data_IF_370152027483
#
_entry.id   IF_370152027483
#
_cell.length_a   1.000
_cell.length_b   1.000
_cell.length_c   1.000
_cell.angle_alpha   90.00
_cell.angle_beta   90.00
_cell.angle_gamma   90.00
#
_symmetry.space_group_name_H-M   'P 1'
#
loop_
_entity.id
_entity.type
_entity.pdbx_description
1 polymer ?
#
# COMPACT_ATOMS: atom_id res chain seq x y z
N UNK A 1 -18.08 28.38 6.37
CA UNK A 1 -19.26 27.17 5.67
C UNK A 1 -18.50 25.84 6.01
N UNK A 2 -18.91 24.76 6.98
CA UNK A 2 -18.82 24.29 7.32
C UNK A 2 -19.06 23.05 6.18
N UNK A 3 -18.40 22.16 5.62
CA UNK A 3 -18.56 21.07 4.58
C UNK A 3 -19.15 19.96 5.18
N UNK A 4 -20.24 19.25 4.29
CA UNK A 4 -21.23 18.34 5.05
C UNK A 4 -20.39 17.18 5.01
N UNK A 5 -20.15 17.17 6.80
CA UNK A 5 -19.88 16.34 7.45
C UNK A 5 -20.22 14.75 6.80
N UNK A 6 -19.16 14.51 5.59
CA UNK A 6 -19.32 12.87 4.81
C UNK A 6 -19.17 11.50 6.19
N UNK A 7 -20.51 11.01 5.95
CA UNK A 7 -20.58 10.02 6.57
C UNK A 7 -19.34 9.11 6.66
N UNK A 8 -18.88 8.68 7.86
CA UNK A 8 -16.82 7.81 8.46
C UNK A 8 -17.48 6.83 7.55
N UNK A 9 -16.75 5.80 6.39
CA UNK A 9 -16.83 4.75 6.15
C UNK A 9 -15.97 3.41 6.86
N UNK A 10 -16.85 2.75 7.07
CA UNK A 10 -16.02 1.55 8.20
C UNK A 10 -14.94 0.43 7.01
N UNK A 11 -13.69 0.11 7.53
CA UNK A 11 -13.17 -1.09 6.31
C UNK A 11 -13.27 -2.26 7.44
N UNK A 12 -13.85 -3.43 7.53
CA UNK A 12 -13.63 -4.28 8.58
C UNK A 12 -13.45 -5.63 7.48
N UNK A 13 -12.04 -5.74 8.21
CA UNK A 13 -11.39 -6.72 7.18
C UNK A 13 -11.34 -8.35 8.51
N UNK A 14 -11.72 -9.40 7.61
CA UNK A 14 -11.99 -10.49 8.13
C UNK A 14 -10.68 -11.36 8.18
N UNK A 15 -10.29 -12.11 9.11
CA UNK A 15 -9.15 -12.78 9.26
C UNK A 15 -8.16 -13.61 8.41
N UNK A 16 -8.95 -14.04 7.47
CA UNK A 16 -8.36 -14.69 6.07
C UNK A 16 -7.29 -13.61 5.65
N UNK A 17 -8.18 -12.38 5.57
CA UNK A 17 -7.64 -11.34 4.29
C UNK A 17 -6.29 -10.73 4.92
N UNK A 18 -6.78 -10.34 6.36
CA UNK A 18 -5.71 -10.21 7.39
C UNK A 18 -4.30 -11.22 7.72
N UNK A 19 -4.74 -12.22 7.28
CA UNK A 19 -3.69 -13.72 7.14
C UNK A 19 -2.69 -13.49 5.38
N UNK A 20 -3.80 -13.46 4.92
CA UNK A 20 -2.92 -13.15 3.50
C UNK A 20 -2.29 -12.13 3.10
N UNK A 21 -2.33 -10.67 3.65
CA UNK A 21 -2.00 -9.38 3.56
C UNK A 21 -0.95 -9.61 4.72
N UNK A 22 0.19 -10.61 4.77
CA UNK A 22 0.85 -10.51 5.67
C UNK A 22 0.30 -9.48 7.16
N UNK A 23 -0.50 -9.24 7.22
CA UNK A 23 -1.40 -8.37 8.38
C UNK A 23 -1.07 -7.14 7.60
N UNK A 24 -1.48 -6.46 6.44
CA UNK A 24 -1.69 -5.75 6.05
C UNK A 24 -0.25 -5.23 5.61
N UNK A 25 1.05 -5.82 5.86
CA UNK A 25 2.13 -5.35 4.57
C UNK A 25 2.53 -5.71 3.42
N UNK A 26 1.71 -6.58 2.82
CA UNK A 26 1.40 -6.31 1.43
C UNK A 26 1.50 -5.63 0.56
N UNK A 27 0.98 -5.45 -0.70
CA UNK A 27 1.00 -4.26 -1.57
C UNK A 27 0.10 -3.33 -1.36
N UNK A 28 -1.23 -4.52 -1.66
CA UNK A 28 -2.67 -3.67 -1.48
C UNK A 28 -2.96 -3.16 0.30
N UNK A 29 -2.04 -4.05 1.13
CA UNK A 29 -2.34 -3.61 2.37
C UNK A 29 -1.72 -2.85 2.62
N UNK A 30 -0.51 -2.14 1.99
CA UNK A 30 -0.14 -0.42 2.70
C UNK A 30 -0.34 0.50 1.94
N UNK A 31 -1.29 0.33 0.71
CA UNK A 31 -2.48 1.27 -0.25
C UNK A 31 -3.56 0.79 0.42
N UNK A 32 -4.20 0.04 1.13
CA UNK A 32 -5.40 0.48 1.25
C UNK A 32 -5.08 1.01 3.22
N UNK A 33 -3.84 1.07 3.96
CA UNK A 33 -3.59 1.92 4.69
C UNK A 33 -3.31 3.46 4.66
N UNK A 34 -2.60 3.71 3.56
CA UNK A 34 -2.58 4.75 3.06
C UNK A 34 -3.79 5.51 2.30
N UNK A 35 -4.71 5.01 1.81
CA UNK A 35 -6.17 5.37 1.61
C UNK A 35 -7.08 5.66 2.68
N UNK A 36 -6.84 4.43 3.68
CA UNK A 36 -7.64 4.48 4.67
C UNK A 36 -7.43 6.04 5.34
N UNK A 37 -6.36 6.22 5.51
CA UNK A 37 -5.66 7.67 6.63
C UNK A 37 -5.96 8.61 5.29
N UNK A 38 -5.40 8.78 4.24
CA UNK A 38 -6.02 10.00 3.09
C UNK A 38 -7.23 10.28 3.27
N UNK A 39 -8.62 9.44 3.08
CA UNK A 39 -9.93 9.69 3.03
C UNK A 39 -10.47 9.45 4.62
N UNK A 40 -9.79 8.83 5.54
CA UNK A 40 -10.61 9.53 6.94
C UNK A 40 -11.28 8.00 7.17
N UNK A 41 -10.95 6.82 6.27
CA UNK A 41 -11.59 5.54 6.65
C UNK A 41 -11.56 5.29 7.39
N UNK A 42 -12.29 4.38 8.80
CA UNK A 42 -11.98 3.93 9.84
C UNK A 42 -11.80 2.32 10.05
N UNK A 43 -10.48 1.81 9.78
CA UNK A 43 -10.53 0.73 9.91
C UNK A 43 -10.79 -0.02 11.35
N UNK A 44 -11.87 -1.09 10.94
CA UNK A 44 -12.98 -1.44 12.48
C UNK A 44 -11.94 -2.92 12.60
N UNK A 45 -11.63 -3.04 13.66
CA UNK A 45 -11.32 -4.52 14.18
C UNK A 45 -11.67 -5.45 15.20
N UNK A 46 -12.78 -6.28 14.64
CA UNK A 46 -13.86 -6.34 15.95
C UNK A 46 -12.96 -7.92 16.48
N UNK A 47 -13.17 -8.22 17.80
CA UNK A 47 -12.28 -8.56 19.02
C UNK A 47 -12.36 -9.94 18.67
N UNK A 48 -13.40 -10.33 17.66
CA UNK A 48 -13.39 -11.92 17.24
C UNK A 48 -12.31 -11.76 16.10
N UNK A 49 -12.04 -11.48 15.29
CA UNK A 49 -11.12 -11.19 14.34
C UNK A 49 -9.62 -10.76 14.92
N UNK A 50 -9.77 -9.89 15.70
CA UNK A 50 -8.37 -9.99 16.39
C UNK A 50 -7.60 -11.21 17.17
N UNK A 51 -8.02 -11.66 17.87
CA UNK A 51 -8.08 -12.41 18.90
C UNK A 51 -7.58 -13.86 17.55
N UNK A 52 -8.35 -14.51 16.79
CA UNK A 52 -8.07 -14.85 16.09
C UNK A 52 -6.89 -14.96 14.79
N UNK A 53 -6.82 -13.74 14.13
CA UNK A 53 -5.24 -12.89 13.97
C UNK A 53 -3.94 -13.39 14.82
N UNK A 54 -4.18 -12.68 15.97
CA UNK A 54 -3.16 -13.29 17.13
C UNK A 54 -2.83 -14.89 17.35
N UNK A 55 -3.72 -15.20 17.35
CA UNK A 55 -3.78 -16.77 17.67
C UNK A 55 -2.83 -17.35 16.03
N UNK A 56 -3.30 -16.74 14.75
CA UNK A 56 -2.27 -17.40 13.60
C UNK A 56 -1.03 -17.14 13.95
N UNK A 57 -0.81 -15.83 13.99
CA UNK A 57 0.53 -15.03 13.93
C UNK A 57 1.34 -16.11 14.89
N UNK A 58 0.79 -15.85 16.37
CA UNK A 58 1.92 -16.86 17.38
C UNK A 58 1.73 -18.69 16.89
N UNK A 59 0.99 -19.03 16.19
CA UNK A 59 1.32 -20.44 15.64
C UNK A 59 1.94 -20.24 14.63
N UNK A 60 2.26 -19.16 13.64
CA UNK A 60 3.07 -19.28 12.64
C UNK A 60 4.89 -18.81 12.75
N UNK A 61 4.77 -17.92 14.07
CA UNK A 61 5.85 -17.80 15.04
C UNK A 61 6.77 -18.67 15.63
N UNK A 62 5.84 -19.40 15.97
CA UNK A 62 6.31 -20.87 16.86
C UNK A 62 6.87 -21.82 16.10
N UNK A 63 5.77 -21.98 14.79
CA UNK A 63 6.29 -23.50 13.75
C UNK A 63 7.69 -22.91 13.19
N UNK A 64 7.95 -21.53 12.96
CA UNK A 64 9.09 -20.81 12.27
C UNK A 64 10.09 -20.64 13.10
N UNK A 65 10.18 -20.37 14.89
CA UNK A 65 11.15 -21.07 15.59
C UNK A 65 11.45 -22.34 16.00
N UNK A 66 10.50 -23.22 15.50
CA UNK A 66 10.59 -24.85 15.74
C UNK A 66 11.83 -25.19 14.37
N UNK A 67 11.49 -24.77 13.72
CA UNK A 67 12.02 -25.03 11.92
C UNK A 67 13.27 -24.52 12.40
N UNK A 68 13.73 -23.28 12.63
CA UNK A 68 15.35 -22.67 12.68
C UNK A 68 15.79 -23.33 14.17
N UNK A 69 15.02 -23.97 14.63
CA UNK A 69 15.69 -25.08 15.72
C UNK A 69 16.05 -26.13 15.25
N UNK A 70 15.42 -26.56 14.78
CA UNK A 70 15.41 -28.25 13.77
C UNK A 70 16.73 -27.92 12.53
N UNK A 71 16.70 -26.86 12.34
CA UNK A 71 17.55 -26.61 10.87
C UNK A 71 19.46 -26.79 11.60
N UNK A 72 19.11 -25.36 13.03
CA UNK A 72 20.41 -25.15 13.06
C UNK A 72 20.77 -26.45 13.83
N UNK A 73 19.87 -27.51 14.54
CA UNK A 73 20.53 -28.64 15.37
C UNK A 73 21.18 -29.47 13.85
N UNK A 74 21.16 -29.72 12.73
CA UNK A 74 21.16 -30.50 11.66
C UNK A 74 22.64 -29.83 11.36
N UNK A 75 22.38 -28.77 11.16
CA UNK A 75 24.41 -27.40 10.94
C UNK A 75 24.94 -28.05 12.13
N UNK A 76 24.49 -27.72 13.52
CA UNK A 76 25.53 -28.36 14.08
C UNK A 76 26.11 -30.13 14.34
N UNK A 77 24.89 -30.89 13.93
CA UNK A 77 25.57 -32.48 14.25
C UNK A 77 26.38 -32.68 12.63
N UNK A 78 26.35 -31.63 11.37
CA UNK A 78 27.03 -31.67 10.05
C UNK A 78 28.93 -31.22 10.04
N UNK A 79 28.56 -29.83 11.38
CA UNK A 79 29.83 -28.71 11.46
C UNK A 79 30.36 -29.15 12.76
N UNK A 80 29.95 -29.66 13.10
CA UNK A 80 30.41 -30.13 14.87
C UNK A 80 30.37 -28.49 15.44
N UNK A 81 30.00 -27.83 14.81
CA UNK A 81 29.86 -26.34 15.84
C UNK A 81 29.40 -25.70 14.83
N UNK A 82 28.35 -24.77 15.16
CA UNK A 82 27.50 -23.51 14.38
C UNK A 82 27.22 -22.32 15.60
N UNK A 83 27.26 -21.17 15.26
CA UNK A 83 27.00 -20.11 16.27
C UNK A 83 24.91 -20.39 16.64
N UNK A 84 25.13 -20.14 18.09
CA UNK A 84 23.75 -20.25 18.80
C UNK A 84 22.70 -19.42 17.71
N UNK A 85 21.82 -20.10 17.82
CA UNK A 85 20.62 -19.07 17.00
C UNK A 85 19.35 -19.20 18.57
N UNK A 86 19.26 -17.78 18.79
CA UNK A 86 18.58 -17.25 19.51
C UNK A 86 16.82 -17.16 18.80
N UNK A 87 16.08 -18.18 19.36
CA UNK A 87 14.70 -18.31 19.21
C UNK A 87 13.70 -17.94 20.43
N UNK A 88 12.85 -16.63 20.10
CA UNK A 88 12.11 -15.78 21.25
C UNK A 88 11.26 -17.57 21.80
N UNK A 89 11.25 -17.13 22.78
CA UNK A 89 10.04 -18.04 24.04
C UNK A 89 8.64 -17.61 23.64
N UNK A 90 7.75 -18.26 24.30
CA UNK A 90 6.22 -18.11 24.03
C UNK A 90 5.74 -17.14 24.58
N UNK A 91 6.35 -16.76 25.31
CA UNK A 91 5.65 -15.39 25.90
C UNK A 91 5.75 -14.25 25.08
N UNK A 92 6.96 -14.15 24.67
CA UNK A 92 7.54 -12.80 23.67
C UNK A 92 6.67 -13.27 22.24
N UNK A 93 6.35 -14.63 21.84
CA UNK A 93 5.89 -14.48 20.93
C UNK A 93 4.29 -14.10 20.96
N UNK A 94 3.89 -14.24 22.03
CA UNK A 94 2.54 -13.97 21.99
C UNK A 94 2.34 -12.69 22.34
N UNK A 95 3.57 -11.71 23.07
CA UNK A 95 3.30 -10.37 23.10
C UNK A 95 3.55 -9.54 21.62
N UNK A 96 4.60 -10.38 21.02
CA UNK A 96 4.93 -9.78 19.61
C UNK A 96 3.65 -9.86 18.96
N UNK A 97 2.50 -10.98 18.99
CA UNK A 97 1.63 -11.09 18.63
C UNK A 97 0.68 -9.76 18.39
N UNK A 98 0.33 -10.07 19.77
CA UNK A 98 -0.93 -8.71 20.18
C UNK A 98 -0.47 -7.45 19.69
N UNK A 99 1.61 -7.04 19.28
CA UNK A 99 1.30 -6.07 19.36
C UNK A 99 1.25 -5.35 18.06
N UNK A 100 1.75 -6.81 17.10
CA UNK A 100 1.86 -6.48 15.51
C UNK A 100 0.57 -5.89 15.13
N UNK A 101 -0.28 -5.95 15.36
CA UNK A 101 -1.83 -5.39 14.91
C UNK A 101 -2.02 -4.17 15.18
N UNK A 102 -1.69 -3.56 16.69
CA UNK A 102 -1.54 -2.17 16.68
C UNK A 102 -0.57 -1.61 15.99
N UNK A 103 0.75 -2.03 15.87
CA UNK A 103 2.34 -1.70 15.29
C UNK A 103 1.44 -1.40 13.54
N UNK A 104 0.95 -2.03 12.80
CA UNK A 104 0.44 -2.40 11.33
C UNK A 104 -0.70 -1.00 11.87
N UNK A 105 -1.36 -0.81 12.44
CA UNK A 105 -2.58 0.62 12.46
C UNK A 105 -2.38 1.74 12.82
N UNK A 106 -1.00 1.85 13.03
CA UNK A 106 -0.51 3.02 13.54
C UNK A 106 -0.17 3.77 12.83
N UNK A 107 -1.02 5.60 13.11
CA UNK A 107 -1.30 6.59 11.82
C UNK A 107 -2.25 6.33 11.00
N UNK A 108 -3.47 5.31 11.19
CA UNK A 108 -4.73 4.98 10.53
C UNK A 108 -5.67 5.38 11.56
N UNK A 109 -6.82 5.79 11.39
CA UNK A 109 -7.96 6.24 11.95
C UNK A 109 -8.32 4.00 12.43
N UNK A 110 -8.49 4.07 13.46
CA UNK A 110 -9.18 2.98 13.77
C UNK A 110 -10.18 3.03 14.18
N UNK A 111 -11.37 1.76 14.81
CA UNK A 111 -11.91 1.69 15.98
C UNK A 111 -11.58 -0.03 15.97
N UNK A 112 -11.75 -0.25 17.58
CA UNK A 112 -11.58 -1.57 18.75
C UNK A 112 -13.11 -1.78 18.55
N UNK A 113 -13.72 -3.01 17.85
CA UNK A 113 -15.07 -3.38 18.33
C UNK A 113 -15.45 -4.80 19.48
N UNK A 114 -15.27 -4.35 20.61
CA UNK A 114 -15.45 -5.30 21.59
C UNK A 114 -16.69 -6.66 21.08
N UNK A 115 -16.35 -7.76 21.52
CA UNK A 115 -17.36 -8.62 21.50
C UNK A 115 -18.39 -8.65 22.56
N UNK A 116 -19.81 -8.54 21.39
CA UNK A 116 -20.71 -8.39 22.54
C UNK A 116 -22.02 -9.75 22.56
N UNK A 117 -22.62 -10.12 23.27
CA UNK A 117 -23.52 -10.77 23.79
C UNK A 117 -24.72 -10.74 22.66
N UNK A 118 -25.28 -9.61 22.09
CA UNK A 118 -26.15 -9.52 21.22
C UNK A 118 -25.34 -10.02 19.72
N UNK A 119 -24.04 -9.40 19.40
CA UNK A 119 -24.00 -10.25 18.16
C UNK A 119 -24.03 -11.71 18.26
N UNK A 120 -23.47 -12.12 19.53
CA UNK A 120 -23.14 -13.65 19.13
C UNK A 120 -24.38 -13.84 19.52
N UNK A 121 -25.88 -13.35 19.99
CA UNK A 121 -27.33 -14.45 19.70
C UNK A 121 -27.45 -14.30 18.62
N UNK A 122 -26.95 -13.03 17.49
CA UNK A 122 -27.42 -13.10 16.45
C UNK A 122 -26.84 -13.72 15.25
N UNK A 123 -26.03 -13.85 15.93
CA UNK A 123 -24.77 -15.19 15.17
C UNK A 123 -25.73 -16.67 15.42
N UNK A 124 -25.57 -16.94 16.57
CA UNK A 124 -26.39 -18.03 16.67
C UNK A 124 -27.80 -18.15 16.19
N UNK A 125 -28.61 -17.47 16.15
CA UNK A 125 -29.69 -17.11 15.22
C UNK A 125 -29.95 -17.92 13.96
N UNK A 126 -29.05 -16.85 13.29
CA UNK A 126 -28.60 -17.47 11.80
C UNK A 126 -27.96 -19.21 11.88
N UNK A 127 -27.45 -19.51 12.76
CA UNK A 127 -26.56 -20.86 12.63
C UNK A 127 -28.31 -21.84 12.98
N UNK A 128 -28.99 -21.51 14.01
CA UNK A 128 -30.10 -22.38 13.93
C UNK A 128 -31.42 -21.98 12.30
N UNK A 129 -31.05 -21.16 11.99
CA UNK A 129 -32.00 -20.55 11.18
C UNK A 129 -31.41 -21.60 9.53
N UNK A 130 -30.01 -21.71 9.55
CA UNK A 130 -29.03 -21.99 8.36
C UNK A 130 -29.37 -21.29 7.50
N UNK A 131 -29.13 -19.93 8.17
CA UNK A 131 -28.47 -18.72 7.30
C UNK A 131 -27.61 -18.19 6.66
N UNK A 132 -27.10 -17.43 5.49
CA UNK A 132 -25.76 -17.12 5.87
C UNK A 132 -24.60 -16.05 6.42
N UNK A 133 -24.11 -15.87 6.77
CA UNK A 133 -22.95 -16.43 6.11
C UNK A 133 -23.02 -18.22 6.50
N UNK A 134 -23.86 -18.95 7.37
CA UNK A 134 -23.77 -20.33 7.41
C UNK A 134 -24.57 -20.99 6.23
N UNK A 135 -24.49 -22.48 6.54
CA UNK A 135 -25.61 -23.39 5.55
C UNK A 135 -25.61 -24.49 6.62
N UNK A 136 -26.35 -25.41 6.16
CA UNK A 136 -26.64 -26.76 7.01
C UNK A 136 -25.20 -27.68 7.46
N UNK A 137 -24.73 -28.20 7.79
CA UNK A 137 -23.44 -28.63 8.18
C UNK A 137 -22.23 -27.63 7.85
N UNK A 138 -22.67 -26.57 8.30
CA UNK A 138 -21.37 -25.53 7.88
C UNK A 138 -21.49 -24.42 9.12
N UNK A 139 -21.51 -24.69 10.19
CA UNK A 139 -21.70 -23.45 10.87
C UNK A 139 -20.69 -22.57 11.39
N UNK A 140 -20.77 -21.43 10.97
CA UNK A 140 -19.53 -20.52 11.15
C UNK A 140 -20.07 -18.90 11.85
N UNK A 141 -20.08 -19.42 13.55
CA UNK A 141 -20.31 -18.64 14.16
C UNK A 141 -19.34 -16.85 14.33
N UNK A 142 -17.81 -16.75 14.00
CA UNK A 142 -17.25 -15.93 13.98
C UNK A 142 -18.03 -14.87 13.14
N UNK A 143 -18.22 -15.81 11.65
CA UNK A 143 -18.56 -14.75 10.27
C UNK A 143 -19.97 -14.23 10.82
N UNK A 144 -21.02 -15.06 11.50
CA UNK A 144 -22.49 -14.27 12.04
C UNK A 144 -21.98 -13.19 12.89
N UNK A 145 -20.99 -13.43 13.89
CA UNK A 145 -20.82 -12.05 14.45
C UNK A 145 -20.57 -10.69 13.93
N UNK A 146 -19.60 -11.30 12.82
CA UNK A 146 -18.93 -10.20 11.92
C UNK A 146 -19.60 -9.57 11.27
N UNK A 147 -20.93 -10.19 10.77
CA UNK A 147 -22.03 -9.74 9.91
C UNK A 147 -22.93 -9.04 11.15
N UNK A 148 -23.07 -9.21 12.13
CA UNK A 148 -23.89 -8.54 13.22
C UNK A 148 -23.17 -7.01 13.42
N UNK A 149 -21.78 -7.42 13.78
CA UNK A 149 -21.10 -5.98 13.67
C UNK A 149 -21.01 -5.19 13.00
N UNK A 150 -21.18 -5.40 11.79
CA UNK A 150 -21.36 -4.56 10.09
C UNK A 150 -22.68 -4.04 10.55
N UNK A 151 -23.29 -4.65 10.67
CA UNK A 151 -24.37 -4.17 10.64
C UNK A 151 -25.19 -2.95 11.80
N UNK A 152 -24.37 -3.05 12.57
CA UNK A 152 -24.31 -2.30 13.87
C UNK A 152 -23.80 -1.07 13.33
N UNK A 153 -22.56 -0.68 12.73
CA UNK A 153 -21.63 0.03 12.05
C UNK A 153 -22.57 0.63 11.01
N UNK A 154 -23.76 0.14 10.46
CA UNK A 154 -24.37 0.68 9.43
C UNK A 154 -25.50 1.65 9.45
N UNK A 155 -25.52 1.54 10.67
CA UNK A 155 -26.16 3.06 11.89
C UNK A 155 -25.50 4.50 12.16
N UNK A 156 -24.38 4.07 11.63
CA UNK A 156 -23.57 5.28 11.97
C UNK A 156 -22.48 5.75 10.54
N UNK A 157 -22.41 4.62 9.87
CA UNK A 157 -21.89 5.46 8.51
C UNK A 157 -21.83 4.00 7.28
N UNK A 158 -21.16 4.13 6.51
CA UNK A 158 -20.97 2.97 5.72
C UNK A 158 -20.46 2.01 6.11
N UNK A 159 -19.85 0.83 5.46
CA UNK A 159 -18.99 -0.15 6.04
C UNK A 159 -18.72 -1.20 4.72
N UNK A 160 -17.66 -1.36 4.86
CA UNK A 160 -16.91 -1.91 3.42
C UNK A 160 -16.45 -3.28 4.37
N UNK A 161 -17.09 -4.58 3.69
CA UNK A 161 -16.19 -5.55 4.86
C UNK A 161 -15.53 -6.38 3.66
N UNK A 162 -14.11 -6.57 3.99
CA UNK A 162 -13.26 -7.45 3.19
C UNK A 162 -13.18 -8.65 3.70
N UNK A 163 -13.87 -9.53 3.35
CA UNK A 163 -13.34 -11.31 3.22
C UNK A 163 -13.37 -11.97 2.33
N UNK A 164 -12.83 -12.63 1.94
CA UNK A 164 -12.80 -13.82 0.95
C UNK A 164 -13.41 -15.49 1.13
N UNK A 165 -14.24 -15.26 2.50
CA UNK A 165 -15.48 -16.07 2.46
C UNK A 165 -16.71 -16.20 1.69
N UNK A 166 -17.18 -17.47 0.76
CA UNK A 166 -18.04 -17.44 0.13
C UNK A 166 -19.36 -17.56 1.02
N UNK A 167 -19.57 -17.39 1.85
CA UNK A 167 -20.62 -17.47 3.08
C UNK A 167 -21.02 -15.99 2.87
N UNK A 168 -20.22 -15.19 2.57
CA UNK A 168 -20.95 -13.92 2.48
C UNK A 168 -21.96 -13.58 0.96
N UNK A 169 -21.46 -14.18 -0.04
CA UNK A 169 -21.70 -14.01 -1.11
C UNK A 169 -22.95 -14.56 -1.84
N UNK A 170 -23.47 -13.96 -2.97
CA UNK A 170 -24.44 -14.82 -3.74
C UNK A 170 -24.27 -15.59 -4.47
N UNK A 171 -25.30 -16.67 -4.33
CA UNK A 171 -24.82 -18.66 -4.76
C UNK A 171 -23.10 -18.84 -4.08
N UNK A 172 -22.75 -18.50 -3.20
CA UNK A 172 -20.91 -18.18 -2.60
C UNK A 172 -20.86 -18.28 -3.65
N UNK A 173 -20.87 -17.27 -4.45
CA UNK A 173 -19.82 -16.61 -5.79
C UNK A 173 -19.36 -15.96 -5.64
N UNK A 174 -17.81 -15.82 -4.62
CA UNK A 174 -17.04 -14.65 -4.43
C UNK A 174 -16.42 -13.78 -5.77
N UNK A 175 -16.48 -14.45 -6.80
CA UNK A 175 -15.75 -13.03 -8.03
C UNK A 175 -16.64 -12.19 -8.59
N UNK A 176 -18.40 -12.41 -8.31
CA UNK A 176 -19.58 -11.54 -8.54
C UNK A 176 -19.64 -10.32 -7.45
N UNK A 177 -18.95 -10.28 -6.17
CA UNK A 177 -18.72 -9.17 -5.28
C UNK A 177 -20.02 -8.69 -4.82
N UNK A 178 -21.27 -9.58 -5.01
CA UNK A 178 -22.78 -9.43 -4.49
C UNK A 178 -22.99 -10.30 -3.27
N UNK A 179 -23.52 -9.45 -2.17
CA UNK A 179 -24.00 -10.26 -0.98
C UNK A 179 -24.87 -11.18 -1.32
N UNK A 180 -24.91 -12.43 -0.73
CA UNK A 180 -26.43 -13.53 -0.63
C UNK A 180 -27.57 -12.16 -0.18
N UNK A 181 -28.37 -12.50 -0.59
CA UNK A 181 -29.86 -11.96 -0.75
C UNK A 181 -30.43 -12.13 0.67
N UNK A 182 -30.28 -12.56 1.71
CA UNK A 182 -30.83 -12.37 2.93
C UNK A 182 -29.96 -11.32 3.72
N UNK A 183 -28.88 -11.59 3.37
CA UNK A 183 -27.75 -10.67 3.78
C UNK A 183 -27.94 -9.07 3.42
N UNK A 184 -28.33 -8.73 2.17
CA UNK A 184 -28.39 -7.99 1.31
C UNK A 184 -29.63 -6.98 1.68
N UNK A 185 -30.81 -7.86 2.38
CA UNK A 185 -32.07 -7.62 2.58
C UNK A 185 -32.32 -7.20 4.48
N UNK A 186 -31.68 -7.69 5.16
CA UNK A 186 -31.19 -7.47 6.33
C UNK A 186 -30.39 -5.59 6.50
N UNK A 187 -29.58 -5.48 5.52
CA UNK A 187 -28.36 -4.16 5.35
C UNK A 187 -29.74 -3.00 4.65
N UNK A 188 -30.74 -3.88 4.11
CA UNK A 188 -31.58 -2.59 3.65
C UNK A 188 -31.96 -2.03 4.70
N UNK A 189 -32.39 -0.67 4.24
CA UNK A 189 -33.18 0.56 4.98
C UNK A 189 -32.44 0.82 6.59
N UNK A 190 -30.90 0.27 6.15
CA UNK A 190 -29.96 1.16 7.63
C UNK A 190 -30.01 2.15 6.26
N UNK A 191 -29.17 2.92 7.45
CA UNK A 191 -28.09 4.40 7.18
C UNK A 191 -27.31 4.57 5.70
N UNK A 192 -26.66 3.68 6.42
CA UNK A 192 -25.15 3.44 5.79
C UNK A 192 -25.67 2.22 4.33
N UNK A 193 -24.41 2.51 3.57
CA UNK A 193 -24.74 1.31 2.29
C UNK A 193 -23.32 0.46 3.15
N UNK A 194 -23.76 -1.22 2.66
CA UNK A 194 -22.89 -2.38 3.28
C UNK A 194 -22.41 -2.99 1.32
N UNK A 195 -21.10 -2.87 1.66
CA UNK A 195 -20.59 -3.31 0.29
C UNK A 195 -19.40 -4.70 0.61
N UNK A 196 -19.13 -5.34 -0.16
CA UNK A 196 -18.34 -6.44 0.16
C UNK A 196 -17.44 -6.56 -0.85
N UNK A 197 -16.23 -7.25 -0.77
CA UNK A 197 -14.90 -7.15 -1.45
C UNK A 197 -14.28 -8.58 -1.01
N UNK A 198 -13.47 -9.17 -1.76
CA UNK A 198 -13.19 -10.34 -1.82
C UNK A 198 -11.55 -10.29 -1.54
N UNK A 199 -11.06 -8.86 -1.50
CA UNK A 199 -9.77 -8.96 -1.17
C UNK A 199 -9.27 -7.25 -1.22
N UNK A 200 -8.25 -6.92 -0.58
CA UNK A 200 -7.84 -5.60 -0.63
C UNK A 200 -7.71 -5.08 -1.94
N UNK A 201 -7.09 -5.75 -3.10
CA UNK A 201 -6.56 -5.85 -4.48
C UNK A 201 -8.33 -4.53 -4.84
N UNK A 202 -9.81 -5.51 -4.66
CA UNK A 202 -10.75 -5.88 -5.04
C UNK A 202 -10.98 -4.44 -4.34
N UNK A 203 -10.54 -3.88 -3.31
CA UNK A 203 -11.23 -2.70 -2.81
C UNK A 203 -10.64 -0.98 -2.75
N UNK A 204 -9.35 -1.56 -3.16
CA UNK A 204 -8.20 -0.46 -3.57
C UNK A 204 -9.14 0.59 -4.60
N UNK A 205 -9.84 0.15 -5.48
CA UNK A 205 -10.60 1.00 -6.77
C UNK A 205 -11.70 1.60 -6.03
N UNK A 206 -12.03 1.68 -5.31
CA UNK A 206 -13.28 2.33 -4.54
C UNK A 206 -12.87 2.97 -3.57
N UNK A 207 -11.41 3.27 -2.57
CA UNK A 207 -11.24 3.85 -1.75
C UNK A 207 -9.93 4.67 -2.23
N UNK A 208 -9.67 4.52 -3.03
CA UNK A 208 -8.61 5.27 -3.77
C UNK A 208 -8.68 6.64 -4.41
N UNK A 209 -7.70 7.65 -4.08
CA UNK A 209 -7.91 9.04 -4.03
C UNK A 209 -6.83 9.24 -5.01
N UNK A 210 -6.91 10.13 -6.05
CA UNK A 210 -5.57 10.67 -7.00
C UNK A 210 -4.59 11.24 -5.86
N UNK A 211 -3.62 11.20 -6.19
CA UNK A 211 -2.60 11.95 -5.44
C UNK A 211 -2.48 13.45 -5.84
N UNK A 212 -2.30 14.50 -5.49
CA UNK A 212 -2.41 15.74 -6.09
C UNK A 212 -0.98 15.66 -5.88
N UNK A 213 -0.28 16.41 -7.03
CA UNK A 213 1.03 16.48 -6.68
C UNK A 213 1.54 17.89 -7.78
N UNK A 214 2.39 18.78 -7.23
CA UNK A 214 3.01 19.97 -8.08
C UNK A 214 3.83 19.13 -8.70
N UNK A 215 4.16 18.59 -10.32
CA UNK A 215 5.08 18.25 -10.86
C UNK A 215 6.18 19.08 -11.15
N UNK A 216 5.88 20.49 -11.29
CA UNK A 216 6.42 21.98 -12.07
C UNK A 216 7.45 21.98 -11.08
N UNK A 217 6.64 21.73 -9.43
CA UNK A 217 7.53 22.19 -8.04
C UNK A 217 8.74 20.84 -7.45
N UNK A 218 8.28 19.40 -8.63
CA UNK A 218 9.04 18.38 -8.27
C UNK A 218 10.45 18.69 -9.40
N UNK A 219 10.01 18.69 -10.41
CA UNK A 219 10.70 19.15 -11.57
C UNK A 219 11.87 19.85 -11.31
N UNK A 220 11.50 21.28 -10.90
CA UNK A 220 12.44 22.02 -10.17
C UNK A 220 13.54 21.43 -9.53
N UNK A 221 12.75 20.83 -8.15
CA UNK A 221 13.85 20.28 -6.75
C UNK A 221 14.41 18.77 -7.61
N UNK A 222 14.05 18.49 -8.17
CA UNK A 222 15.01 16.73 -9.16
C UNK A 222 16.27 17.79 -9.84
N UNK A 223 16.05 18.75 -10.46
CA UNK A 223 16.81 19.35 -11.23
C UNK A 223 17.93 20.15 -10.71
N UNK A 224 17.68 20.91 -9.35
CA UNK A 224 18.68 21.54 -8.62
C UNK A 224 19.41 21.35 -7.88
N UNK A 225 19.41 20.24 -7.75
CA UNK A 225 20.64 19.26 -7.19
C UNK A 225 21.41 18.48 -7.84
N UNK A 226 20.80 18.41 -8.93
CA UNK A 226 21.71 18.38 -10.56
C UNK A 226 21.96 19.32 -11.44
N UNK A 227 22.12 20.13 -11.37
CA UNK A 227 22.05 21.48 -12.51
C UNK A 227 23.64 21.73 -12.51
N UNK A 228 24.24 22.00 -11.76
CA UNK A 228 25.61 22.02 -11.63
C UNK A 228 26.30 21.34 -13.08
N UNK A 229 26.03 19.99 -12.06
CA UNK A 229 26.44 18.83 -13.73
C UNK A 229 26.01 18.75 -14.72
N UNK A 230 24.49 19.08 -14.95
CA UNK A 230 23.62 18.85 -16.33
C UNK A 230 24.16 20.34 -17.08
N UNK A 231 24.61 21.25 -16.68
CA UNK A 231 25.06 22.78 -17.15
C UNK A 231 26.61 21.93 -18.07
N UNK A 232 27.53 21.79 -16.58
CA UNK A 232 28.38 21.14 -17.62
C UNK A 232 28.72 20.12 -18.63
N UNK A 233 27.72 19.17 -18.49
CA UNK A 233 27.77 18.19 -19.35
C UNK A 233 27.48 18.53 -20.60
N UNK A 234 26.31 19.58 -20.39
CA UNK A 234 26.14 20.25 -21.81
C UNK A 234 26.89 21.65 -22.47
N UNK A 235 27.10 21.85 -21.35
CA UNK A 235 28.23 22.81 -22.05
C UNK A 235 29.54 22.45 -22.77
N UNK A 236 29.94 21.72 -22.25
CA UNK A 236 31.22 20.48 -22.90
C UNK A 236 30.90 20.01 -24.29
N UNK A 237 29.50 20.18 -24.67
CA UNK A 237 29.16 19.72 -25.97
C UNK A 237 28.54 21.03 -26.85
N UNK A 238 28.60 22.24 -26.27
CA UNK A 238 28.38 23.63 -26.85
C UNK A 238 26.54 23.38 -26.66
N UNK A 239 25.73 22.76 -25.48
CA UNK A 239 24.52 23.16 -25.64
C UNK A 239 24.25 23.74 -24.24
N UNK A 240 23.22 23.90 -24.31
CA UNK A 240 22.48 24.56 -23.10
C UNK A 240 20.68 24.54 -22.95
N UNK A 241 20.47 24.33 -21.87
CA UNK A 241 19.17 23.43 -21.34
C UNK A 241 18.14 23.98 -21.39
N UNK A 242 17.24 24.35 -22.18
CA UNK A 242 16.05 24.70 -22.77
C UNK A 242 14.75 24.34 -21.38
N UNK A 243 13.45 24.92 -21.84
CA UNK A 243 12.45 25.00 -21.05
C UNK A 243 11.66 23.25 -20.67
N UNK A 244 11.04 23.21 -19.99
CA UNK A 244 10.54 22.22 -20.07
C UNK A 244 9.81 21.62 -21.01
N UNK A 245 9.64 20.28 -21.47
CA UNK A 245 8.77 19.74 -21.90
C UNK A 245 7.44 19.24 -21.27
N UNK A 246 5.87 19.82 -21.33
CA UNK A 246 4.71 19.19 -21.11
C UNK A 246 4.46 17.53 -21.14
N UNK A 247 3.94 16.86 -20.11
CA UNK A 247 3.81 15.31 -20.18
C UNK A 247 5.28 14.56 -19.58
N UNK A 248 5.48 14.84 -18.07
CA UNK A 248 6.19 14.49 -17.46
C UNK A 248 5.29 12.70 -17.44
N UNK A 249 6.33 11.93 -16.85
CA UNK A 249 5.50 10.54 -16.16
C UNK A 249 5.79 10.63 -14.54
N UNK A 250 4.82 10.50 -13.37
CA UNK A 250 4.85 10.37 -11.80
C UNK A 250 4.35 9.61 -11.79
N UNK A 251 5.10 8.13 -11.09
CA UNK A 251 4.47 7.23 -10.56
C UNK A 251 4.77 7.40 -9.14
N UNK A 252 3.77 7.19 -8.10
CA UNK A 252 3.50 6.87 -6.77
C UNK A 252 3.55 5.03 -6.48
N UNK A 253 4.04 5.41 -5.14
CA UNK A 253 3.98 3.82 -4.79
C UNK A 253 3.75 3.89 -2.81
N UNK A 254 2.76 3.39 -2.27
CA UNK A 254 2.24 3.13 -1.25
C UNK A 254 3.51 2.19 -0.29
N UNK A 255 4.07 3.14 0.65
CA UNK A 255 5.11 2.25 1.68
C UNK A 255 4.49 1.74 2.77
N UNK A 256 5.29 1.21 3.71
CA UNK A 256 4.85 0.54 5.24
C UNK A 256 4.55 1.53 6.05
N UNK A 257 4.86 2.61 5.58
CA UNK A 257 4.71 4.19 6.32
C UNK A 257 2.98 4.92 5.95
N UNK A 258 1.82 4.93 6.30
CA UNK A 258 0.86 5.45 6.15
C UNK A 258 0.77 7.11 5.61
N UNK A 259 2.05 7.95 5.94
CA UNK A 259 1.98 9.04 5.58
C UNK A 259 3.36 9.36 4.79
N UNK A 260 4.09 8.29 4.18
CA UNK A 260 4.69 8.35 3.31
C UNK A 260 4.39 7.52 2.08
N UNK A 261 4.68 8.31 0.81
CA UNK A 261 4.83 7.42 -0.86
C UNK A 261 6.04 7.54 -1.25
N UNK A 262 6.31 6.43 -1.94
CA UNK A 262 7.65 6.59 -2.99
C UNK A 262 7.01 7.03 -4.20
N UNK A 263 8.11 7.99 -5.01
CA UNK A 263 7.31 8.40 -5.90
C UNK A 263 8.96 7.91 -7.66
N UNK A 264 8.20 7.92 -8.20
CA UNK A 264 9.62 8.22 -9.36
C UNK A 264 9.07 8.74 -10.76
N UNK A 265 9.94 9.82 -10.82
CA UNK A 265 9.29 10.59 -12.26
C UNK A 265 9.80 10.67 -13.18
N UNK A 266 9.85 10.92 -14.50
CA UNK A 266 10.59 11.29 -15.35
C UNK A 266 9.99 12.47 -16.37
N UNK A 267 10.88 13.78 -16.50
CA UNK A 267 10.85 14.89 -16.96
C UNK A 267 11.83 15.07 -18.46
N UNK A 268 11.10 16.02 -19.31
CA UNK A 268 11.98 16.20 -20.63
C UNK A 268 12.10 17.24 -20.51
N UNK A 269 13.03 18.09 -21.04
CA UNK A 269 13.48 19.38 -21.18
C UNK A 269 14.08 19.50 -22.56
N UNK A 270 14.21 20.69 -23.25
CA UNK A 270 14.38 20.93 -25.36
C UNK A 270 16.17 21.64 -24.29
N UNK A 271 16.74 20.42 -25.81
CA UNK A 271 18.18 21.12 -25.73
C UNK A 271 19.02 21.79 -26.73
N UNK A 272 19.21 23.20 -26.56
CA UNK A 272 19.43 23.39 -27.90
C UNK A 272 21.18 23.67 -27.76
N UNK A 273 21.49 24.52 -28.53
CA UNK A 273 22.64 25.35 -28.54
C UNK A 273 22.99 26.34 -27.75
N UNK A 274 24.41 26.74 -27.76
CA UNK A 274 24.91 27.31 -26.92
C UNK A 274 24.74 29.26 -27.17
N UNK A 275 24.01 30.15 -27.02
CA UNK A 275 23.97 31.39 -27.93
C UNK A 275 23.14 31.73 -28.85
N UNK A 276 23.15 32.62 -29.31
CA UNK A 276 22.33 32.73 -30.72
C UNK A 276 22.28 31.82 -32.46
N UNK A 277 23.32 30.55 -32.07
CA UNK A 277 23.41 30.14 -33.00
C UNK A 277 22.07 29.12 -33.24
N UNK A 278 21.23 29.74 -34.26
CA UNK A 278 20.10 29.14 -34.66
C UNK A 278 20.03 27.68 -35.68
N UNK A 279 21.30 27.38 -36.13
CA UNK A 279 21.42 26.11 -36.57
C UNK A 279 21.94 24.97 -35.60
N UNK A 280 22.29 25.34 -34.75
CA UNK A 280 22.75 23.92 -33.77
C UNK A 280 22.22 23.20 -33.53
N UNK A 281 22.60 21.43 -33.41
CA UNK A 281 21.98 20.17 -32.92
C UNK A 281 21.20 20.60 -31.75
N UNK A 282 19.86 20.55 -31.62
CA UNK A 282 18.87 19.96 -31.00
C UNK A 282 18.63 18.89 -30.39
N UNK A 283 17.88 18.99 -29.61
CA UNK A 283 17.99 17.31 -28.80
C UNK A 283 17.06 17.60 -27.59
N UNK A 284 16.42 16.27 -26.83
CA UNK A 284 15.74 16.44 -25.81
C UNK A 284 16.79 15.65 -24.49
N UNK A 285 16.69 16.17 -23.41
CA UNK A 285 17.13 15.46 -22.59
C UNK A 285 16.21 14.55 -20.85
N UNK A 286 16.20 13.93 -20.68
CA UNK A 286 15.35 13.08 -20.08
C UNK A 286 16.30 12.93 -18.87
N UNK A 287 15.51 14.06 -17.67
CA UNK A 287 15.63 13.57 -16.45
C UNK A 287 15.05 12.33 -15.44
N UNK A 288 15.44 11.56 -14.42
CA UNK A 288 14.96 11.10 -14.00
C UNK A 288 15.36 10.48 -12.70
N UNK A 289 14.38 10.79 -11.79
CA UNK A 289 14.63 10.82 -10.34
C UNK A 289 13.69 10.00 -9.25
N UNK A 290 14.13 9.29 -8.56
CA UNK A 290 13.08 8.76 -6.96
C UNK A 290 13.08 9.91 -6.25
N UNK A 291 11.97 9.61 -5.19
CA UNK A 291 11.58 10.80 -4.07
C UNK A 291 11.20 10.19 -3.44
N UNK A 292 10.96 10.32 -1.93
CA UNK A 292 10.00 10.17 -0.66
C UNK A 292 8.62 11.35 -0.48
N UNK A 293 7.78 11.11 -0.88
CA UNK A 293 6.49 11.93 -0.11
C UNK A 293 5.74 12.00 0.43
N UNK A 294 6.12 13.01 1.16
CA UNK A 294 5.26 13.19 2.74
C UNK A 294 4.03 13.82 2.38
N UNK A 295 3.11 12.85 2.75
CA UNK A 295 2.08 13.03 2.61
C UNK A 295 1.28 14.29 3.39
N UNK A 296 1.64 14.95 4.52
CA UNK A 296 0.91 15.15 5.68
C UNK A 296 1.82 16.92 4.63
N UNK A 297 2.76 16.93 4.89
CA UNK A 297 3.51 17.95 4.61
C UNK A 297 3.09 18.54 2.96
N UNK A 298 2.65 17.62 2.44
CA UNK A 298 2.21 17.73 1.21
C UNK A 298 3.04 17.85 -0.02
N UNK A 299 4.58 17.32 0.12
CA UNK A 299 6.08 17.86 -0.31
C UNK A 299 6.32 16.72 -0.98
N UNK A 300 7.44 16.81 -2.17
CA UNK A 300 8.57 15.69 -1.73
C UNK A 300 9.64 16.03 -1.10
N UNK A 301 10.24 14.90 -0.73
CA UNK A 301 11.14 15.11 0.33
C UNK A 301 12.66 13.59 -0.80
N UNK A 302 13.86 14.15 -0.05
CA UNK A 302 14.92 13.16 0.16
C UNK A 302 14.64 12.90 -1.59
N UNK A 303 15.15 13.68 -2.51
CA UNK A 303 14.76 13.46 -4.49
C UNK A 303 16.24 13.27 -4.50
N UNK A 304 16.37 11.76 -5.13
CA UNK A 304 17.44 11.36 -5.36
C UNK A 304 17.04 10.87 -7.18
N UNK A 305 18.37 11.82 -7.77
CA UNK A 305 18.40 11.70 -8.93
C UNK A 305 19.09 10.54 -9.66
N UNK A 306 18.27 10.01 -10.69
CA UNK A 306 18.89 8.45 -11.04
C UNK A 306 19.88 8.72 -12.23
N UNK A 307 18.96 8.86 -13.62
CA UNK A 307 19.85 9.04 -14.81
C UNK A 307 19.32 10.20 -15.54
N UNK A 308 20.06 10.91 -15.91
CA UNK A 308 20.00 12.07 -17.33
C UNK A 308 20.73 11.24 -18.55
N UNK A 309 19.81 11.29 -19.61
CA UNK A 309 19.60 10.46 -20.85
C UNK A 309 19.68 12.17 -21.68
N UNK A 310 20.73 12.01 -22.71
CA UNK A 310 20.63 12.86 -23.87
C UNK A 310 20.08 12.70 -24.87
N UNK A 311 19.27 12.53 -25.90
CA UNK A 311 19.17 12.53 -26.97
C UNK A 311 19.28 13.41 -28.24
N UNK A 312 20.18 13.18 -28.86
CA UNK A 312 20.05 14.50 -30.00
C UNK A 312 18.99 14.23 -31.28
N UNK A 313 18.31 15.45 -32.05
CA UNK A 313 17.70 15.13 -33.57
C UNK A 313 18.35 14.85 -34.22
N UNK A 314 18.51 13.18 -35.07
CA UNK A 314 18.98 12.63 -35.92
C UNK A 314 18.32 13.41 -37.25
N UNK A 315 19.67 13.81 -38.53
CA UNK A 315 19.07 14.65 -39.52
C UNK A 315 17.99 14.08 -40.21
N UNK A 316 17.67 12.49 -39.98
CA UNK A 316 16.17 12.27 -40.90
C UNK A 316 14.76 12.51 -39.84
N UNK A 317 14.77 13.24 -38.40
CA UNK A 317 14.00 13.66 -37.40
C UNK A 317 13.99 12.62 -36.53
N UNK A 318 14.29 11.43 -36.25
CA UNK A 318 14.32 10.83 -35.53
C UNK A 318 14.98 11.40 -33.95
N UNK A 319 14.67 10.78 -32.98
CA UNK A 319 15.87 11.46 -32.01
C UNK A 319 16.18 9.83 -31.51
N UNK A 320 17.81 9.77 -31.82
CA UNK A 320 18.99 9.23 -31.21
C UNK A 320 19.42 9.06 -30.07
N UNK A 321 19.80 8.50 -29.03
CA UNK A 321 20.92 8.30 -28.21
C UNK A 321 22.05 8.39 -28.59
N UNK A 322 22.40 9.53 -27.60
CA UNK A 322 23.39 10.01 -28.27
C UNK A 322 24.63 8.74 -27.48
N UNK A 323 25.75 8.59 -28.28
CA UNK A 323 26.71 7.75 -27.37
C UNK A 323 27.18 8.23 -26.54
N UNK A 324 27.54 7.85 -25.28
CA UNK A 324 28.45 8.47 -23.93
C UNK A 324 27.20 9.64 -23.37
N UNK A 325 25.91 9.50 -23.92
CA UNK A 325 25.19 10.55 -23.42
C UNK A 325 24.21 10.64 -22.28
N UNK A 326 24.90 9.44 -21.39
CA UNK A 326 24.06 9.54 -20.51
C UNK A 326 25.01 9.45 -18.86
N UNK A 327 24.74 10.32 -17.76
CA UNK A 327 24.82 10.37 -16.77
C UNK A 327 24.16 9.26 -15.80
N UNK A 328 24.73 8.29 -14.98
CA UNK A 328 24.29 7.79 -14.14
C UNK A 328 24.78 8.48 -12.67
N UNK A 329 23.78 8.98 -11.99
CA UNK A 329 24.07 8.99 -10.06
C UNK A 329 24.07 8.43 -9.85
N UNK A 330 25.04 7.75 -8.96
CA UNK A 330 24.59 6.68 -8.32
C UNK A 330 24.98 7.27 -6.70
N UNK A 331 23.57 7.06 -6.15
CA UNK A 331 23.71 7.59 -4.59
C UNK A 331 23.81 6.66 -3.90
N UNK A 332 24.95 5.84 -3.37
CA UNK A 332 24.87 5.05 -2.22
C UNK A 332 24.22 5.64 -1.06
N UNK A 333 23.85 4.70 -0.75
CA UNK A 333 22.98 4.37 0.78
C UNK A 333 23.86 3.83 1.91
N UNK A 334 24.71 5.12 2.24
CA UNK A 334 26.06 4.87 3.69
C UNK A 334 24.80 4.68 4.99
N UNK A 335 24.56 3.70 5.05
CA UNK A 335 23.91 3.76 7.20
C UNK A 335 24.41 2.13 7.32
N UNK A 336 25.41 2.81 8.26
CA UNK A 336 25.25 1.61 9.33
C UNK A 336 24.46 1.66 10.48
N UNK A 337 23.64 0.36 10.65
CA UNK A 337 22.44 0.12 11.27
C UNK A 337 20.88 0.32 10.91
N UNK A 338 20.61 -0.78 10.88
CA UNK A 338 18.78 -1.20 10.38
C UNK A 338 18.64 -0.93 8.39
N UNK A 339 19.23 -2.26 8.31
CA UNK A 339 18.38 -2.52 6.76
C UNK A 339 16.97 -3.02 7.10
N UNK A 340 16.39 -1.40 6.79
CA UNK A 340 14.72 -1.28 6.21
C UNK A 340 14.65 -2.01 5.17
N UNK A 341 14.35 -3.39 4.75
CA UNK A 341 13.48 -3.64 3.46
C UNK A 341 12.16 -3.09 3.32
N UNK A 342 12.28 -2.07 3.09
CA UNK A 342 11.45 -1.60 2.27
C UNK A 342 10.65 -2.47 0.89
N UNK A 343 9.44 -3.13 1.23
CA UNK A 343 8.72 -3.57 0.29
C UNK A 343 7.80 -2.13 -0.66
N UNK A 344 7.55 -2.27 -1.93
CA UNK A 344 7.17 -1.11 -3.04
C UNK A 344 6.20 -1.94 -3.91
N UNK A 345 5.40 -0.63 -3.70
CA UNK A 345 3.84 -1.37 -4.62
C UNK A 345 3.60 -0.65 -5.48
N UNK A 346 2.68 -0.43 -6.55
CA UNK A 346 2.57 0.27 -7.83
C UNK A 346 0.84 0.85 -7.18
N UNK A 347 0.65 2.52 -7.09
CA UNK A 347 -0.37 3.05 -7.29
C UNK A 347 -0.45 3.47 -8.77
N UNK A 348 -1.32 3.72 -9.38
CA UNK A 348 -1.49 4.64 -10.44
C UNK A 348 -1.83 5.68 -10.27
N UNK A 349 -1.13 6.76 -10.36
CA UNK A 349 -1.92 8.28 -10.45
C UNK A 349 -2.97 8.35 -11.79
N UNK A 350 -3.85 8.80 -11.21
CA UNK A 350 -4.60 9.74 -12.42
C UNK A 350 -4.67 11.21 -12.33
N UNK A 351 -3.98 11.59 -13.27
CA UNK A 351 -3.69 13.17 -13.78
C UNK A 351 -4.64 14.12 -13.67
#
# INVERSE_FOLDING_TARGET
>A
MTSPKTSPTFLVIDTNVWLHELALRSGAGSATRYFARSQGHVVVVPEVVRREVEKHLFRTMADLGKQMTDAHRKLVALLGRAKPVAVPDDEELRQRAAHLIDEFLRGIPRRDLPFSLDSARASLDKIMADEPPNKRGDQQFKDGVIWADCLRLLDEGSVYLVTGDAGFYHERQVARGRLATTLEEEARGRRGTLAVFPSLEALLPRIQSPVRLDEDALAVAALQDLRESVDNFLRMRGLTLGDRRPGGEVKMLATEEPARLYGTCRFRYDVGPEGEAQDGPRGVMELTAAFDYDVDAARATKIFPNIVSLFLADPGGGLAAMPGGRIVFVSCRGGRGETVHSARYDLEVIL
#
